data_IF_843849854391
#
_entry.id   IF_843849854391
#
_cell.length_a   1.000
_cell.length_b   1.000
_cell.length_c   1.000
_cell.angle_alpha   90.00
_cell.angle_beta   90.00
_cell.angle_gamma   90.00
#
_symmetry.space_group_name_H-M   'P 1'
#
loop_
_entity.id
_entity.type
_entity.pdbx_description
1 polymer ?
#
# COMPACT_ATOMS: atom_id res chain seq x y z
N UNK A 1 44.99 46.88 -6.68
CA UNK A 1 45.30 45.27 -6.82
C UNK A 1 45.16 44.89 -5.36
N UNK A 2 43.96 43.98 -4.72
CA UNK A 2 44.23 42.74 -4.29
C UNK A 2 42.17 42.39 -4.56
N UNK A 3 41.95 41.26 -5.70
CA UNK A 3 40.99 40.94 -5.78
C UNK A 3 41.25 39.45 -5.24
N UNK A 4 40.91 39.00 -4.17
CA UNK A 4 40.99 37.45 -3.79
C UNK A 4 39.83 37.11 -2.46
N UNK A 5 39.54 36.08 -2.55
CA UNK A 5 38.77 35.10 -1.63
C UNK A 5 37.27 36.00 -1.21
N UNK A 6 36.82 36.02 -2.49
CA UNK A 6 35.36 35.55 -2.11
C UNK A 6 34.94 34.35 -3.35
N UNK A 7 35.41 32.79 -2.94
CA UNK A 7 34.88 31.63 -3.45
C UNK A 7 35.21 30.50 -2.27
N UNK A 8 34.19 30.12 -1.52
CA UNK A 8 33.73 28.53 -1.58
C UNK A 8 32.42 28.39 -1.11
N UNK A 9 31.59 27.96 -2.02
CA UNK A 9 30.30 27.32 -2.29
C UNK A 9 30.70 25.70 -2.01
N UNK A 10 30.18 25.08 -1.09
CA UNK A 10 29.55 23.59 -1.79
C UNK A 10 28.10 23.36 -0.42
N UNK A 11 27.37 23.37 -1.56
CA UNK A 11 26.11 23.07 -1.09
C UNK A 11 26.26 21.62 -0.87
N UNK A 12 25.26 21.32 0.17
CA UNK A 12 25.16 19.89 0.64
C UNK A 12 23.74 19.53 0.06
N UNK A 13 24.18 18.93 -1.51
CA UNK A 13 23.34 18.15 -2.02
C UNK A 13 23.11 16.52 -1.51
N UNK A 14 21.72 16.90 -0.54
CA UNK A 14 21.11 15.59 -0.59
C UNK A 14 20.73 14.69 -1.24
N UNK A 15 21.42 13.93 -2.06
CA UNK A 15 20.76 13.00 -3.02
C UNK A 15 19.46 12.71 -2.65
N UNK A 16 18.40 13.06 -3.01
CA UNK A 16 17.47 12.11 -3.10
C UNK A 16 17.53 11.25 -3.48
N UNK A 17 17.32 10.09 -3.18
CA UNK A 17 17.69 8.67 -3.40
C UNK A 17 16.22 8.51 -4.32
N UNK A 18 15.97 8.06 -5.57
CA UNK A 18 14.87 7.65 -5.90
C UNK A 18 14.27 6.88 -5.62
N UNK A 19 12.85 6.87 -5.16
CA UNK A 19 12.10 5.59 -4.10
C UNK A 19 11.70 5.14 -5.56
N UNK A 20 11.85 3.05 -5.29
CA UNK A 20 11.07 2.57 -6.27
C UNK A 20 9.61 2.32 -5.98
N UNK A 21 9.00 2.51 -7.19
CA UNK A 21 7.38 2.59 -7.44
C UNK A 21 6.71 1.49 -8.34
N UNK A 22 5.29 1.53 -7.88
CA UNK A 22 4.67 0.80 -9.20
C UNK A 22 3.09 0.86 -8.66
N UNK A 23 2.59 0.40 -9.80
CA UNK A 23 0.37 0.60 -9.38
C UNK A 23 0.05 -1.00 -10.61
N UNK A 24 -0.40 -1.62 -9.20
CA UNK A 24 -1.57 -2.90 -10.01
C UNK A 24 -2.92 -1.81 -10.40
N UNK A 25 -3.16 -2.24 -11.31
CA UNK A 25 -4.84 -1.85 -11.87
C UNK A 25 -5.49 -3.20 -12.19
N UNK A 26 -6.99 -3.33 -11.84
CA UNK A 26 -8.06 -4.32 -12.26
C UNK A 26 -9.53 -3.45 -12.21
N UNK A 27 -10.29 -4.05 -13.84
CA UNK A 27 -11.27 -3.98 -13.04
C UNK A 27 -12.01 -5.10 -12.34
N UNK A 28 -12.74 -4.33 -11.31
CA UNK A 28 -13.77 -5.70 -10.65
C UNK A 28 -14.96 -6.28 -11.06
N UNK A 29 -15.09 -7.25 -10.89
CA UNK A 29 -16.78 -7.52 -11.34
C UNK A 29 -17.51 -7.52 -10.28
N UNK A 30 -17.48 -7.33 -9.37
CA UNK A 30 -18.49 -6.97 -8.18
C UNK A 30 -18.55 -5.33 -8.27
N UNK A 31 -20.06 -5.67 -7.40
CA UNK A 31 -20.44 -4.23 -6.88
C UNK A 31 -19.33 -2.93 -6.04
N UNK A 32 -18.65 -1.68 -6.84
CA UNK A 32 -17.78 -0.95 -5.96
C UNK A 32 -18.38 -0.71 -4.22
N UNK A 33 -19.27 -0.50 -4.18
CA UNK A 33 -20.11 -0.41 -2.59
C UNK A 33 -19.04 -1.23 -1.65
N UNK A 34 -19.58 -2.91 -2.41
CA UNK A 34 -18.97 -3.81 -2.10
C UNK A 34 -17.53 -4.28 -1.52
N UNK A 35 -16.97 -3.59 -3.03
CA UNK A 35 -15.99 -3.53 -2.62
C UNK A 35 -15.21 -3.12 -1.75
N UNK A 36 -15.14 -1.30 -1.65
CA UNK A 36 -15.06 -0.30 -0.50
C UNK A 36 -15.43 -0.68 0.66
N UNK A 37 -16.73 -1.35 0.98
CA UNK A 37 -17.05 -2.03 2.35
C UNK A 37 -16.08 -2.90 3.18
N UNK A 38 -15.30 -3.98 1.80
CA UNK A 38 -14.41 -5.18 2.04
C UNK A 38 -13.11 -4.04 2.54
N UNK A 39 -12.02 -3.47 1.38
CA UNK A 39 -10.92 -2.89 1.49
C UNK A 39 -11.14 -2.06 2.55
N UNK A 40 -12.20 -0.92 2.69
CA UNK A 40 -11.87 -0.32 3.91
C UNK A 40 -12.14 -0.39 5.17
N UNK A 41 -12.66 -1.45 5.62
CA UNK A 41 -11.77 -2.60 7.03
C UNK A 41 -10.55 -2.58 7.23
N UNK A 42 -9.37 -1.34 7.16
CA UNK A 42 -8.19 -2.04 7.21
C UNK A 42 -8.03 -3.24 8.24
N UNK A 43 -8.63 -3.30 9.18
CA UNK A 43 -8.78 -4.62 10.36
C UNK A 43 -9.22 -5.83 9.60
N UNK A 44 -9.68 -5.84 8.30
CA UNK A 44 -10.55 -6.96 7.85
C UNK A 44 -9.88 -7.62 6.71
N UNK A 45 -8.23 -7.84 6.64
CA UNK A 45 -7.77 -8.11 5.89
C UNK A 45 -7.56 -9.83 5.83
N UNK A 46 -7.84 -10.40 6.50
CA UNK A 46 -8.38 -11.74 6.78
C UNK A 46 -9.40 -12.33 5.88
N UNK A 47 -10.67 -11.27 5.69
CA UNK A 47 -11.75 -11.58 4.46
C UNK A 47 -11.00 -11.90 3.09
N UNK A 48 -10.31 -11.22 2.74
CA UNK A 48 -9.74 -11.34 1.47
C UNK A 48 -7.97 -11.56 0.86
N UNK A 49 -7.68 -11.37 1.94
CA UNK A 49 -6.13 -11.69 1.69
C UNK A 49 -5.60 -13.15 2.21
N UNK A 50 -5.88 -14.46 1.17
CA UNK A 50 -5.11 -15.51 1.87
C UNK A 50 -4.03 -15.84 2.33
N UNK A 51 -3.35 -14.70 2.14
CA UNK A 51 -1.80 -15.14 3.30
C UNK A 51 -1.65 -14.39 4.08
N UNK A 52 -2.68 -14.08 5.10
CA UNK A 52 -2.56 -13.40 6.42
C UNK A 52 -3.75 -14.29 7.13
N UNK A 53 -3.76 -15.20 8.22
CA UNK A 53 -4.02 -15.97 8.84
C UNK A 53 -4.72 -15.21 10.32
N UNK A 54 -3.64 -13.64 10.64
CA UNK A 54 -4.50 -12.91 11.63
C UNK A 54 -4.18 -11.36 11.34
N UNK A 55 -5.09 -10.24 11.77
CA UNK A 55 -5.13 -8.70 11.85
C UNK A 55 -5.58 -8.47 13.21
N UNK A 56 -4.48 -7.91 14.40
CA UNK A 56 -4.77 -7.88 15.08
C UNK A 56 -4.58 -5.81 15.23
N UNK A 57 -5.77 -5.25 16.20
CA UNK A 57 -5.05 -3.90 16.66
C UNK A 57 -4.17 -3.69 17.12
N UNK A 58 -3.03 -3.20 17.60
CA UNK A 58 -1.76 -2.97 17.96
C UNK A 58 -1.83 -1.48 18.96
N UNK A 59 -2.27 -0.71 17.70
CA UNK A 59 -2.29 1.03 18.34
C UNK A 59 -3.34 1.27 17.87
N UNK A 60 -4.11 2.61 18.57
CA UNK A 60 -5.17 3.60 18.28
C UNK A 60 -6.65 2.56 18.29
N UNK A 61 -7.22 3.24 17.72
CA UNK A 61 -8.81 3.20 17.28
C UNK A 61 -9.51 2.15 15.89
N UNK A 62 -9.87 1.44 15.83
CA UNK A 62 -9.78 0.13 14.61
C UNK A 62 -10.99 1.27 13.62
N UNK A 63 -10.07 1.14 12.71
CA UNK A 63 -9.77 1.76 11.18
C UNK A 63 -10.19 3.25 11.18
N UNK A 64 -9.46 4.14 12.05
CA UNK A 64 -9.48 5.45 12.49
C UNK A 64 -7.73 6.00 11.54
N UNK A 65 -8.21 7.08 11.06
CA UNK A 65 -6.27 7.48 10.63
C UNK A 65 -5.50 7.14 12.02
N UNK A 66 -3.87 6.76 11.96
CA UNK A 66 -3.31 6.58 12.86
C UNK A 66 -3.36 5.45 13.50
N UNK A 67 -4.46 4.64 13.09
CA UNK A 67 -4.18 3.11 14.06
C UNK A 67 -3.15 2.32 13.36
N UNK A 68 -2.68 1.31 14.22
CA UNK A 68 -1.85 0.58 13.45
C UNK A 68 -2.45 -1.15 13.47
N UNK A 69 -2.02 -1.83 12.77
CA UNK A 69 -2.48 -3.40 12.68
C UNK A 69 -1.02 -4.12 12.55
N UNK A 70 -1.55 -5.40 12.89
CA UNK A 70 -0.13 -6.66 12.57
C UNK A 70 -1.19 -7.58 12.16
N UNK A 71 -0.72 -7.25 10.80
CA UNK A 71 -1.09 -8.52 9.80
C UNK A 71 0.15 -9.93 9.87
N UNK A 72 -0.31 -11.06 9.75
CA UNK A 72 0.76 -12.08 10.43
C UNK A 72 -0.26 -13.52 9.32
N UNK A 73 0.59 -13.66 8.40
CA UNK A 73 0.54 -15.32 7.87
C UNK A 73 1.76 -16.44 7.74
N UNK A 74 1.60 -17.42 7.07
CA UNK A 74 2.74 -18.15 7.67
C UNK A 74 4.16 -17.48 6.54
N UNK A 75 3.95 -16.92 5.77
CA UNK A 75 5.31 -16.02 5.24
C UNK A 75 5.42 -14.76 5.54
N UNK A 76 3.99 -14.25 5.70
CA UNK A 76 4.22 -12.16 5.79
C UNK A 76 3.58 -11.86 7.52
N UNK A 77 4.82 -11.12 7.54
CA UNK A 77 4.42 -10.39 8.90
C UNK A 77 4.37 -8.83 8.48
N UNK A 78 3.63 -7.69 8.83
CA UNK A 78 3.46 -6.79 8.75
C UNK A 78 2.94 -6.15 9.72
N UNK A 79 3.93 -4.95 10.32
CA UNK A 79 3.30 -3.74 11.22
C UNK A 79 2.82 -2.60 10.36
N UNK A 80 1.16 -2.27 10.36
CA UNK A 80 1.18 -1.71 9.45
C UNK A 80 0.63 -0.42 9.85
N UNK A 81 0.65 1.26 9.63
CA UNK A 81 -0.03 2.00 9.78
C UNK A 81 -1.16 2.84 8.92
N UNK A 82 -2.12 3.15 9.70
CA UNK A 82 -3.05 3.84 8.10
C UNK A 82 -2.82 5.59 8.45
N UNK A 83 -2.45 5.96 7.74
CA UNK A 83 -1.88 7.39 7.70
C UNK A 83 -2.99 8.15 6.86
N UNK A 84 -4.23 7.42 6.19
CA UNK A 84 -4.97 8.89 5.45
C UNK A 84 -6.06 7.81 4.82
N UNK A 85 -7.53 7.97 4.83
CA UNK A 85 -8.58 7.09 4.82
C UNK A 85 -9.56 8.72 4.02
N UNK A 86 -9.98 8.36 2.83
CA UNK A 86 -11.53 9.71 2.49
C UNK A 86 -12.20 8.25 1.71
N UNK A 87 -13.49 8.35 2.63
CA UNK A 87 -14.48 7.28 2.50
C UNK A 87 -15.44 7.81 1.29
N UNK A 88 -15.51 9.17 0.73
CA UNK A 88 -15.93 10.02 -0.19
C UNK A 88 -15.35 9.63 -1.54
N UNK A 89 -13.62 9.74 -1.69
CA UNK A 89 -13.50 9.48 -2.58
C UNK A 89 -13.04 7.97 -2.96
N UNK A 90 -13.76 7.07 -2.20
CA UNK A 90 -12.82 5.51 -1.67
C UNK A 90 -11.80 5.30 -1.64
N UNK A 91 -10.90 6.00 -0.98
CA UNK A 91 -9.39 6.10 -0.62
C UNK A 91 -8.51 5.80 0.40
N UNK A 92 -7.33 5.19 0.62
CA UNK A 92 -7.01 5.12 1.57
C UNK A 92 -5.18 5.15 1.83
N UNK A 93 -4.72 5.27 2.18
CA UNK A 93 -3.45 5.54 2.70
C UNK A 93 -2.45 4.82 3.38
N UNK A 94 -1.50 3.47 3.38
CA UNK A 94 -1.22 3.16 4.77
C UNK A 94 0.52 2.93 4.29
N UNK A 95 1.29 3.17 5.66
CA UNK A 95 2.53 2.37 5.58
C UNK A 95 3.21 1.62 6.34
N UNK A 96 4.16 0.62 6.04
CA UNK A 96 4.98 -0.70 7.11
C UNK A 96 5.46 -0.11 7.82
N UNK A 97 5.54 -0.14 8.85
CA UNK A 97 6.41 0.35 10.19
C UNK A 97 7.51 -0.81 10.21
N UNK A 98 7.18 -2.05 10.31
CA UNK A 98 8.01 -2.93 10.35
C UNK A 98 7.65 -4.36 9.54
N UNK A 99 8.61 -5.29 9.19
CA UNK A 99 8.22 -6.40 8.65
C UNK A 99 9.35 -7.01 7.92
N UNK A 100 8.62 -8.47 8.35
CA UNK A 100 9.65 -9.50 7.53
C UNK A 100 10.22 -9.78 5.77
N UNK A 101 9.74 -9.04 5.34
CA UNK A 101 9.86 -8.51 3.73
C UNK A 101 10.97 -7.97 3.51
N UNK A 102 12.13 -7.00 4.48
CA UNK A 102 12.87 -5.93 3.60
C UNK A 102 12.57 -4.93 3.28
N UNK A 103 11.30 -4.44 3.56
CA UNK A 103 10.38 -3.04 2.50
C UNK A 103 11.09 -2.07 3.70
N UNK A 104 11.38 -0.86 3.24
CA UNK A 104 12.35 0.08 3.52
C UNK A 104 11.31 1.55 3.30
N UNK A 105 10.66 1.72 4.38
CA UNK A 105 10.24 3.67 4.15
C UNK A 105 8.64 3.26 3.10
N UNK A 106 8.13 1.90 3.18
CA UNK A 106 7.04 1.29 2.11
C UNK A 106 5.81 2.42 2.36
N UNK A 107 5.11 2.74 1.67
CA UNK A 107 3.89 3.55 1.64
C UNK A 107 2.77 2.78 0.50
N UNK A 108 1.74 2.75 0.86
CA UNK A 108 1.20 1.96 -0.07
C UNK A 108 -0.41 3.12 -0.33
N UNK A 109 -0.97 3.37 -1.40
CA UNK A 109 -2.57 3.82 -1.42
C UNK A 109 -3.21 3.02 -2.64
N UNK A 110 -4.63 2.77 -2.25
CA UNK A 110 -5.40 1.89 -2.59
C UNK A 110 -6.71 3.27 -3.07
N UNK A 111 -7.17 3.08 -4.19
CA UNK A 111 -8.00 3.40 -4.89
C UNK A 111 -9.14 3.00 -5.57
N UNK A 112 -10.54 2.92 -4.98
CA UNK A 112 -11.63 2.40 -5.61
C UNK A 112 -12.17 3.48 -7.06
N UNK A 113 -12.08 3.12 -8.27
CA UNK A 113 -12.88 4.58 -8.92
C UNK A 113 -14.49 3.42 -9.71
N UNK A 114 -15.24 4.31 -9.45
CA UNK A 114 -16.81 3.52 -10.23
C UNK A 114 -16.70 4.50 -11.78
N UNK A 115 -16.58 3.35 -12.10
CA UNK A 115 -16.29 4.06 -13.83
C UNK A 115 -18.14 4.40 -14.25
N UNK A 116 -18.45 4.85 -15.43
CA UNK A 116 -20.03 5.36 -15.79
C UNK A 116 -20.73 4.58 -16.37
N UNK A 117 -20.04 3.06 -16.76
CA UNK A 117 -21.02 2.03 -16.78
C UNK A 117 -21.25 1.11 -15.32
N UNK A 118 -21.12 1.39 -14.54
CA UNK A 118 -21.50 1.46 -13.09
C UNK A 118 -20.42 0.18 -12.48
N UNK A 119 -18.95 -0.47 -13.56
CA UNK A 119 -17.89 -1.12 -12.98
C UNK A 119 -17.33 -0.30 -12.08
N UNK A 120 -16.54 -1.31 -10.84
CA UNK A 120 -15.06 -1.16 -10.22
C UNK A 120 -14.03 -1.08 -11.01
N UNK A 121 -12.74 -0.02 -10.53
CA UNK A 121 -11.66 -0.02 -11.04
C UNK A 121 -10.99 0.41 -9.91
N UNK A 122 -9.93 -1.14 -9.51
CA UNK A 122 -9.44 -0.36 -7.83
C UNK A 122 -7.55 -0.20 -8.61
N UNK A 123 -7.10 0.68 -8.31
CA UNK A 123 -5.91 1.05 -8.17
C UNK A 123 -4.87 0.78 -6.92
N UNK A 124 -3.99 -0.12 -6.88
CA UNK A 124 -3.31 -0.03 -5.80
C UNK A 124 -2.22 0.74 -6.04
N UNK A 125 -0.96 1.71 -6.16
CA UNK A 125 -0.25 1.93 -5.85
C UNK A 125 0.61 1.80 -4.85
N UNK A 126 2.16 1.41 -5.60
CA UNK A 126 3.11 1.34 -4.39
C UNK A 126 4.07 2.19 -4.31
N UNK A 127 5.34 2.40 -2.86
CA UNK A 127 6.66 3.18 -3.38
C UNK A 127 7.36 2.88 -1.74
N UNK A 128 8.71 2.54 -2.22
CA UNK A 128 9.33 2.26 -1.03
C UNK A 128 10.87 3.11 -1.19
N UNK A 129 11.49 2.80 -0.70
CA UNK A 129 12.93 3.23 -0.62
C UNK A 129 14.13 1.65 -1.18
N UNK A 130 14.97 1.99 -1.87
CA UNK A 130 16.03 1.09 -2.21
C UNK A 130 16.12 0.25 -1.01
N UNK A 131 16.22 -0.87 -1.19
CA UNK A 131 16.49 -1.87 -0.22
C UNK A 131 16.99 -3.37 -0.79
N UNK A 132 18.58 -3.85 0.00
CA UNK A 132 19.22 -4.23 -0.55
C UNK A 132 18.84 -6.02 -0.09
N UNK A 133 17.00 -6.24 0.41
CA UNK A 133 16.60 -7.38 0.34
C UNK A 133 16.32 -7.94 -0.82
N UNK A 134 16.23 -6.53 -1.87
CA UNK A 134 16.00 -7.07 -3.61
C UNK A 134 17.00 -6.47 -4.14
N UNK A 135 17.37 -7.36 -5.50
CA UNK A 135 18.43 -7.67 -5.81
C UNK A 135 18.58 -5.79 -7.04
N UNK A 136 17.21 -5.67 -7.74
CA UNK A 136 16.86 -4.53 -8.79
C UNK A 136 15.18 -3.66 -7.98
N UNK A 137 15.20 -2.95 -8.74
CA UNK A 137 13.80 -2.07 -9.30
C UNK A 137 12.91 -2.93 -9.49
N UNK A 138 13.29 -3.82 -10.45
CA UNK A 138 12.42 -4.38 -11.61
C UNK A 138 11.98 -5.55 -10.44
N UNK A 139 12.82 -6.08 -10.32
CA UNK A 139 12.73 -7.11 -9.05
C UNK A 139 11.36 -6.91 -7.75
N UNK A 140 11.91 -6.35 -7.51
CA UNK A 140 11.00 -5.28 -6.18
C UNK A 140 9.54 -5.07 -6.61
N UNK A 141 9.45 -4.05 -8.02
CA UNK A 141 7.92 -4.12 -8.81
C UNK A 141 7.54 -5.30 -9.16
N UNK A 142 8.12 -6.33 -9.27
CA UNK A 142 7.73 -6.88 -10.26
C UNK A 142 6.86 -8.29 -8.60
N UNK A 143 7.85 -7.95 -7.37
CA UNK A 143 7.08 -9.02 -6.49
C UNK A 143 6.03 -8.28 -5.46
N UNK A 144 6.35 -7.32 -5.74
CA UNK A 144 5.21 -5.81 -4.99
C UNK A 144 3.82 -6.26 -6.19
N UNK A 145 3.81 -6.05 -7.22
CA UNK A 145 3.27 -6.39 -8.02
C UNK A 145 2.19 -7.27 -8.17
N UNK A 146 2.61 -8.61 -7.85
CA UNK A 146 2.65 -10.07 -7.47
C UNK A 146 1.61 -10.26 -6.80
N UNK A 147 2.02 -9.51 -5.52
CA UNK A 147 1.35 -9.57 -3.99
C UNK A 147 -0.12 -8.47 -3.86
N UNK A 148 0.19 -7.68 -4.44
CA UNK A 148 -0.97 -6.73 -4.84
C UNK A 148 -2.13 -7.16 -5.67
N UNK A 149 -1.76 -7.43 -6.94
CA UNK A 149 -2.72 -8.57 -7.83
C UNK A 149 -3.11 -9.49 -7.09
N UNK A 150 -2.72 -10.50 -6.06
CA UNK A 150 -3.44 -11.62 -5.67
C UNK A 150 -4.20 -11.16 -4.58
N UNK A 151 -4.18 -9.97 -3.79
CA UNK A 151 -4.89 -9.19 -2.53
C UNK A 151 -6.19 -8.81 -3.45
N UNK A 152 -6.04 -7.88 -4.45
CA UNK A 152 -7.40 -7.21 -5.26
C UNK A 152 -8.52 -8.88 -5.83
N UNK A 153 -7.22 -9.87 -6.62
CA UNK A 153 -8.31 -11.18 -6.81
C UNK A 153 -8.86 -11.32 -5.85
N UNK A 154 -8.23 -11.50 -4.48
CA UNK A 154 -8.97 -11.88 -3.10
C UNK A 154 -9.86 -10.96 -3.02
N UNK A 155 -9.89 -9.88 -2.80
CA UNK A 155 -11.12 -9.05 -3.26
C UNK A 155 -12.31 -9.16 -3.45
N UNK A 156 -12.20 -9.33 -4.81
CA UNK A 156 -12.97 -9.61 -6.00
C UNK A 156 -14.10 -11.17 -5.11
N UNK A 157 -13.32 -11.98 -5.52
CA UNK A 157 -14.06 -13.58 -4.68
C UNK A 157 -14.47 -13.02 -3.66
N UNK A 158 -13.88 -12.27 -2.23
CA UNK A 158 -14.75 -11.90 -1.24
C UNK A 158 -16.40 -10.98 -2.10
N UNK A 159 -15.91 -9.98 -2.34
CA UNK A 159 -17.30 -9.38 -2.42
C UNK A 159 -18.27 -9.87 -3.36
N UNK A 160 -18.07 -11.19 -4.38
CA UNK A 160 -18.77 -11.92 -5.15
C UNK A 160 -19.07 -13.07 -4.34
N UNK A 161 -19.00 -12.96 -2.80
CA UNK A 161 -19.93 -14.17 -1.86
C UNK A 161 -20.65 -13.19 -0.89
N UNK A 162 -20.63 -12.01 -0.69
CA UNK A 162 -21.60 -10.79 0.30
C UNK A 162 -22.73 -10.85 -0.55
N UNK A 163 -22.77 -10.81 -1.85
CA UNK A 163 -23.91 -10.54 -3.30
C UNK A 163 -25.13 -11.59 -3.18
N UNK A 164 -24.52 -13.06 -2.46
CA UNK A 164 -25.32 -14.38 -2.54
C UNK A 164 -25.85 -14.30 -1.11
#
# INVERSE_FOLDING_TARGET
>A
MDQSSVKECLEGSETVRKRWSGSVTRTIKSPPEIVWKLSSDFLGATKYVDMIDTCELVEGEKNAVGCVRLARGPEIETKEKLVAIDPVNCCYTYTIMDNNLGLVGYMATFQLITMSNGSGVVEWKFEADPSSSYATEEKFVSFMSSLLEKFIQGLERAAANEEK
#
